data_IF_270284332541
#
_entry.id   IF_270284332541
#
_cell.length_a   1.000
_cell.length_b   1.000
_cell.length_c   1.000
_cell.angle_alpha   90.00
_cell.angle_beta   90.00
_cell.angle_gamma   90.00
#
_symmetry.space_group_name_H-M   'P 1'
#
loop_
_entity.id
_entity.type
_entity.pdbx_description
1 polymer ?
#
# COMPACT_ATOMS: atom_id res chain seq x y z
N UNK A 1 3.50 7.94 -8.10
CA UNK A 1 3.96 6.95 -7.79
C UNK A 1 4.02 5.22 -8.50
N UNK A 2 5.17 4.56 -8.84
CA UNK A 2 5.00 3.30 -9.26
C UNK A 2 5.69 2.17 -8.32
N UNK A 3 4.55 1.29 -7.78
CA UNK A 3 5.06 0.10 -7.47
C UNK A 3 5.70 -1.48 -8.08
N UNK A 4 5.95 -1.68 -8.31
CA UNK A 4 6.49 -3.08 -8.79
C UNK A 4 6.70 -4.13 -7.89
N UNK A 5 5.77 -5.40 -7.94
CA UNK A 5 6.43 -6.75 -7.18
C UNK A 5 5.84 -8.10 -7.51
N UNK A 6 6.90 -8.95 -7.75
CA UNK A 6 7.07 -10.21 -8.13
C UNK A 6 7.60 -11.04 -7.53
N UNK A 7 7.42 -12.04 -8.05
CA UNK A 7 7.88 -13.45 -7.17
C UNK A 7 8.75 -14.48 -8.49
N UNK A 8 9.71 -14.87 -8.94
CA UNK A 8 10.41 -15.41 -9.67
C UNK A 8 10.96 -16.69 -8.98
N UNK A 9 11.51 -17.78 -9.91
CA UNK A 9 11.59 -19.07 -9.39
C UNK A 9 11.00 -19.93 -8.98
N UNK A 10 9.03 -19.73 -9.55
CA UNK A 10 7.97 -20.22 -9.15
C UNK A 10 8.39 -21.63 -9.59
N UNK A 11 8.75 -23.31 -9.01
CA UNK A 11 9.02 -23.99 -9.31
C UNK A 11 7.42 -24.75 -9.68
N UNK A 12 7.20 -25.03 -10.84
CA UNK A 12 6.21 -25.83 -11.60
C UNK A 12 6.71 -27.23 -11.10
N UNK A 13 5.08 -28.14 -11.10
CA UNK A 13 5.10 -29.62 -10.71
C UNK A 13 3.53 -30.00 -11.26
N UNK A 14 4.26 -31.17 -12.00
CA UNK A 14 3.15 -31.83 -13.04
C UNK A 14 2.36 -32.48 -11.85
N UNK A 15 1.23 -33.25 -12.25
CA UNK A 15 0.30 -34.13 -11.24
C UNK A 15 1.12 -35.19 -10.42
N UNK A 16 2.13 -35.75 -11.27
CA UNK A 16 3.02 -37.13 -10.96
C UNK A 16 4.40 -36.64 -9.76
N UNK A 17 3.94 -35.05 -9.28
CA UNK A 17 5.26 -34.39 -8.58
C UNK A 17 6.48 -34.20 -9.05
N UNK A 18 6.57 -34.75 -10.40
CA UNK A 18 8.41 -34.32 -11.40
C UNK A 18 8.26 -32.72 -11.31
N UNK A 19 9.49 -32.21 -11.14
CA UNK A 19 9.07 -30.62 -11.34
C UNK A 19 8.89 -30.36 -13.41
N UNK A 20 8.47 -29.26 -13.47
CA UNK A 20 8.27 -29.00 -14.80
C UNK A 20 8.91 -27.63 -15.05
N UNK A 21 8.25 -26.53 -15.72
CA UNK A 21 8.86 -24.98 -15.65
C UNK A 21 9.15 -24.20 -14.73
N UNK A 22 9.95 -23.38 -14.96
CA UNK A 22 10.32 -22.20 -13.50
C UNK A 22 8.70 -21.20 -14.75
N UNK A 23 8.22 -20.48 -13.18
CA UNK A 23 7.85 -19.52 -13.90
C UNK A 23 7.71 -18.30 -12.92
N UNK A 24 7.16 -17.07 -13.66
CA UNK A 24 7.36 -15.91 -12.95
C UNK A 24 6.08 -14.93 -13.01
N UNK A 25 5.84 -14.73 -12.06
CA UNK A 25 4.45 -13.52 -11.86
C UNK A 25 4.86 -12.22 -11.43
N UNK A 26 4.93 -11.29 -11.83
CA UNK A 26 5.05 -9.74 -11.85
C UNK A 26 3.35 -8.93 -11.93
N UNK A 27 3.68 -7.86 -10.69
CA UNK A 27 2.52 -7.15 -10.45
C UNK A 27 3.04 -5.60 -10.14
N UNK A 28 2.75 -4.81 -11.28
CA UNK A 28 2.51 -2.96 -11.63
C UNK A 28 1.44 -2.19 -11.20
N UNK A 29 1.76 -1.52 -10.80
CA UNK A 29 1.15 -0.31 -10.12
C UNK A 29 1.63 1.23 -10.56
N UNK A 30 0.71 1.87 -11.26
CA UNK A 30 0.92 3.57 -11.55
C UNK A 30 0.55 4.16 -10.52
N UNK A 31 0.33 5.08 -9.73
CA UNK A 31 -0.31 6.12 -9.06
C UNK A 31 -0.09 7.25 -9.39
N UNK A 32 -1.31 7.95 -9.74
CA UNK A 32 -1.26 9.56 -9.74
C UNK A 32 -1.88 9.93 -9.04
N UNK A 33 -1.77 11.14 -8.04
CA UNK A 33 -2.05 11.43 -6.77
C UNK A 33 -2.34 12.99 -7.00
N UNK A 34 -3.48 13.32 -6.61
CA UNK A 34 -3.94 14.82 -6.47
C UNK A 34 -4.07 14.85 -4.79
N UNK A 35 -3.86 16.39 -4.51
CA UNK A 35 -4.30 17.28 -3.15
C UNK A 35 -3.93 18.29 -3.29
N UNK A 36 -5.03 18.53 -2.65
CA UNK A 36 -5.31 20.51 -2.48
C UNK A 36 -6.00 20.63 -0.66
N UNK A 37 -5.17 21.57 -0.43
CA UNK A 37 -5.77 22.02 0.66
C UNK A 37 -6.96 23.27 0.02
N UNK A 38 -8.31 22.85 0.91
CA UNK A 38 -9.44 23.70 0.46
C UNK A 38 -10.04 24.60 1.79
N UNK A 39 -9.82 24.50 2.43
CA UNK A 39 -9.80 25.37 3.74
C UNK A 39 -8.53 25.48 4.82
N UNK A 40 -8.06 26.10 5.49
CA UNK A 40 -6.64 26.35 5.98
C UNK A 40 -7.48 25.07 7.57
N UNK A 41 -8.28 24.20 7.75
CA UNK A 41 -8.38 23.09 8.26
C UNK A 41 -9.25 21.88 8.01
N UNK A 42 -9.31 21.92 6.35
CA UNK A 42 -9.76 20.94 5.53
C UNK A 42 -8.62 20.46 4.50
N UNK A 43 -8.46 19.41 3.74
CA UNK A 43 -7.56 19.17 2.77
C UNK A 43 -8.44 17.73 1.73
N UNK A 44 -8.18 17.66 0.96
CA UNK A 44 -8.88 16.56 -0.44
C UNK A 44 -7.71 16.06 -0.81
N UNK A 45 -7.75 14.83 -0.61
CA UNK A 45 -7.21 14.15 -2.14
C UNK A 45 -7.38 12.94 -2.77
N UNK A 46 -7.14 12.62 -3.76
CA UNK A 46 -7.15 11.71 -4.76
C UNK A 46 -6.54 10.89 -5.41
N UNK A 47 -6.39 9.66 -5.47
CA UNK A 47 -5.45 8.94 -6.18
C UNK A 47 -6.28 8.33 -7.33
N UNK A 48 -5.69 7.91 -8.40
CA UNK A 48 -5.95 6.87 -9.36
C UNK A 48 -4.87 6.10 -10.06
N UNK A 49 -5.10 4.67 -10.38
CA UNK A 49 -4.52 3.91 -9.96
C UNK A 49 -4.80 3.55 -11.61
N UNK A 50 -3.65 2.93 -11.77
CA UNK A 50 -3.17 2.05 -13.46
C UNK A 50 -2.67 0.63 -13.01
N UNK A 51 -3.06 -0.39 -13.18
CA UNK A 51 -3.06 -1.91 -12.27
C UNK A 51 -2.51 -2.73 -13.70
N UNK A 52 -1.93 -3.63 -13.23
CA UNK A 52 -1.55 -4.46 -14.21
C UNK A 52 -0.40 -5.75 -13.45
N UNK A 53 -1.22 -7.39 -13.99
CA UNK A 53 -0.68 -8.24 -13.22
C UNK A 53 -0.63 -9.53 -14.34
N UNK A 54 1.00 -9.80 -14.12
CA UNK A 54 0.92 -10.91 -14.78
C UNK A 54 1.29 -12.39 -14.67
N UNK A 55 0.13 -13.16 -14.96
CA UNK A 55 -0.26 -14.55 -14.13
C UNK A 55 1.05 -15.70 -15.37
N UNK A 56 1.56 -16.19 -14.61
CA UNK A 56 1.92 -17.37 -15.72
C UNK A 56 0.56 -18.43 -15.61
N UNK A 57 0.66 -19.23 -16.91
CA UNK A 57 -0.55 -20.34 -17.12
C UNK A 57 0.42 -21.31 -17.45
N UNK A 58 1.67 -21.45 -18.35
CA UNK A 58 3.00 -22.17 -18.22
C UNK A 58 3.94 -21.63 -18.91
N UNK A 59 4.82 -22.46 -18.87
CA UNK A 59 6.44 -21.85 -19.64
C UNK A 59 6.57 -20.79 -20.56
N UNK A 60 5.33 -21.01 -21.33
CA UNK A 60 5.43 -19.84 -22.54
C UNK A 60 4.27 -19.04 -22.48
N UNK A 61 2.98 -19.56 -21.44
CA UNK A 61 1.70 -18.41 -21.90
C UNK A 61 1.85 -17.74 -20.13
N UNK A 62 1.68 -16.50 -20.36
CA UNK A 62 1.24 -15.66 -19.65
C UNK A 62 -0.73 -15.56 -19.87
N UNK A 63 -1.29 -15.11 -18.05
CA UNK A 63 -2.19 -14.35 -18.64
C UNK A 63 -2.06 -12.63 -18.00
N UNK A 64 -2.32 -11.56 -18.54
CA UNK A 64 -2.22 -10.97 -18.47
C UNK A 64 -3.71 -9.89 -18.05
N UNK A 65 -3.77 -10.02 -16.15
CA UNK A 65 -4.81 -8.30 -15.86
C UNK A 65 -4.36 -7.07 -16.30
N UNK A 66 -5.34 -6.42 -16.50
CA UNK A 66 -5.03 -4.90 -16.46
C UNK A 66 -6.54 -3.86 -15.77
N UNK A 67 -6.47 -2.87 -15.15
CA UNK A 67 -7.00 -2.82 -14.64
C UNK A 67 -6.84 -0.78 -13.56
N UNK A 68 -7.54 -0.34 -13.40
CA UNK A 68 -7.66 0.64 -13.36
C UNK A 68 -8.52 1.03 -11.38
N UNK A 69 -8.47 1.49 -10.73
CA UNK A 69 -8.84 1.89 -9.59
C UNK A 69 -8.67 3.80 -8.83
N UNK A 70 -9.58 3.76 -7.89
CA UNK A 70 -9.94 5.16 -7.27
C UNK A 70 -9.94 5.07 -6.07
N UNK A 71 -8.98 5.98 -5.11
CA UNK A 71 -9.06 6.51 -3.95
C UNK A 71 -9.28 7.52 -3.51
N UNK A 72 -10.18 7.83 -2.71
CA UNK A 72 -10.56 9.41 -2.50
C UNK A 72 -10.33 9.59 -0.73
N UNK A 73 -9.84 10.88 -0.36
CA UNK A 73 -9.53 10.83 0.95
C UNK A 73 -9.62 12.57 1.63
N UNK A 74 -9.70 12.82 2.97
CA UNK A 74 -10.64 14.14 3.46
C UNK A 74 -9.27 14.09 4.57
N UNK A 75 -8.63 15.15 4.95
CA UNK A 75 -8.30 15.03 6.02
C UNK A 75 -8.93 16.43 6.88
N UNK A 76 -9.00 16.35 8.14
CA UNK A 76 -9.35 17.69 8.60
C UNK A 76 -8.61 18.16 10.00
N UNK A 77 -8.25 19.01 9.90
CA UNK A 77 -7.57 19.53 11.59
C UNK A 77 -8.77 19.85 12.71
N UNK A 78 -8.93 19.07 12.96
CA UNK A 78 -10.06 19.14 14.47
C UNK A 78 -9.48 19.90 15.62
N UNK A 79 -8.39 20.88 15.84
CA UNK A 79 -7.55 21.10 16.86
C UNK A 79 -6.24 21.50 16.43
N UNK A 80 -5.66 22.04 17.83
CA UNK A 80 -3.93 22.30 17.23
C UNK A 80 -3.20 21.28 16.85
N UNK A 81 -3.33 20.25 17.90
CA UNK A 81 -2.94 18.91 17.85
C UNK A 81 -3.24 17.86 16.70
N UNK A 82 -4.58 18.18 16.64
CA UNK A 82 -5.18 16.91 16.36
C UNK A 82 -5.69 17.00 14.75
N UNK A 83 -5.58 15.66 13.97
CA UNK A 83 -6.15 16.02 12.42
C UNK A 83 -7.04 14.44 12.41
N UNK A 84 -8.22 14.51 11.59
CA UNK A 84 -9.24 13.37 11.31
C UNK A 84 -8.92 13.45 9.97
N UNK A 85 -8.36 11.79 9.80
CA UNK A 85 -8.76 11.47 8.37
C UNK A 85 -9.60 10.57 8.19
N UNK A 86 -10.05 10.42 6.70
CA UNK A 86 -11.41 9.73 6.64
C UNK A 86 -10.86 9.53 4.95
N UNK A 87 -11.41 8.30 4.77
CA UNK A 87 -10.78 7.62 3.41
C UNK A 87 -11.72 6.33 2.93
N UNK A 88 -11.65 6.73 1.45
CA UNK A 88 -11.98 5.05 0.72
C UNK A 88 -11.46 4.50 -0.42
N UNK A 89 -10.78 3.96 -0.37
CA UNK A 89 -9.94 3.02 -1.00
C UNK A 89 -10.57 1.60 -1.94
N UNK A 90 -9.85 2.00 -3.83
CA UNK A 90 -10.15 0.71 -4.33
C UNK A 90 -11.46 0.81 -4.72
N UNK A 91 -11.74 2.12 -4.81
CA UNK A 91 -13.12 2.62 -5.24
C UNK A 91 -13.36 1.91 -6.55
N UNK A 92 -14.43 0.89 -6.68
CA UNK A 92 -14.69 0.57 -8.53
C UNK A 92 -13.41 -0.50 -9.25
N UNK A 93 -12.17 -0.81 -8.34
CA UNK A 93 -10.70 -1.15 -8.80
C UNK A 93 -11.16 -3.00 -8.90
N UNK A 94 -10.59 -3.03 -10.12
CA UNK A 94 -10.86 -4.22 -10.77
C UNK A 94 -9.38 -4.14 -11.59
N UNK A 95 -9.58 -5.84 -11.39
CA UNK A 95 -8.51 -6.28 -13.07
C UNK A 95 -9.49 -7.15 -14.21
N UNK A 96 -9.43 -7.11 -15.15
CA UNK A 96 -10.00 -7.62 -15.98
C UNK A 96 -9.06 -8.55 -17.02
N UNK A 97 -9.38 -9.90 -17.10
CA UNK A 97 -8.59 -11.39 -17.33
C UNK A 97 -9.10 -11.12 -19.11
N UNK A 98 -8.49 -11.31 -19.98
CA UNK A 98 -9.29 -12.20 -21.17
C UNK A 98 -7.97 -13.55 -21.10
N UNK A 99 -8.64 -14.54 -21.01
CA UNK A 99 -8.81 -15.70 -20.83
C UNK A 99 -9.09 -16.47 -22.91
N UNK A 100 -9.28 -15.55 -23.24
CA UNK A 100 -9.23 -15.73 -24.91
C UNK A 100 -8.24 -16.03 -25.22
N UNK A 101 -7.03 -15.36 -24.39
CA UNK A 101 -5.62 -15.33 -25.41
C UNK A 101 -4.76 -16.46 -25.14
N UNK A 102 -5.07 -17.42 -24.15
CA UNK A 102 -4.68 -19.11 -23.55
C UNK A 102 -5.67 -19.53 -24.09
N UNK A 103 -6.86 -19.81 -24.05
CA UNK A 103 -7.95 -20.96 -23.94
C UNK A 103 -9.08 -20.65 -25.27
N UNK A 104 -9.06 -21.65 -26.16
CA UNK A 104 -9.94 -21.86 -27.08
C UNK A 104 -11.73 -21.35 -26.61
N UNK A 105 -12.35 -21.34 -25.45
CA UNK A 105 -13.45 -21.31 -25.07
C UNK A 105 -13.40 -20.16 -23.86
N UNK A 106 -11.99 -19.16 -23.99
CA UNK A 106 -12.07 -17.93 -22.94
C UNK A 106 -12.97 -17.14 -23.02
N UNK A 107 -13.17 -16.14 -21.82
CA UNK A 107 -13.54 -15.27 -21.54
C UNK A 107 -12.71 -14.38 -21.08
N UNK A 108 -13.74 -12.93 -20.93
CA UNK A 108 -13.30 -11.53 -20.07
C UNK A 108 -14.18 -11.78 -18.44
N UNK A 109 -12.75 -12.17 -17.71
CA UNK A 109 -13.38 -12.30 -16.58
C UNK A 109 -12.87 -11.12 -15.40
N UNK A 110 -13.89 -10.33 -15.18
CA UNK A 110 -13.38 -9.39 -13.75
C UNK A 110 -13.25 -9.93 -12.55
N UNK A 111 -12.21 -9.72 -11.89
CA UNK A 111 -12.07 -9.57 -10.72
C UNK A 111 -11.93 -8.13 -9.92
N UNK A 112 -12.47 -8.33 -9.04
CA UNK A 112 -13.10 -6.99 -7.98
C UNK A 112 -12.63 -6.98 -7.04
N UNK A 113 -11.62 -5.61 -6.58
CA UNK A 113 -10.92 -5.33 -4.66
C UNK A 113 -12.06 -5.02 -4.16
N UNK A 114 -12.16 -5.50 -3.08
CA UNK A 114 -12.97 -5.28 -1.87
C UNK A 114 -12.18 -3.71 -1.41
N UNK A 115 -13.63 -3.06 -1.61
CA UNK A 115 -13.55 -1.25 -1.07
C UNK A 115 -13.59 -1.39 0.60
N UNK A 116 -12.52 -0.22 0.89
CA UNK A 116 -11.79 0.02 2.59
C UNK A 116 -12.56 1.53 2.50
N UNK A 117 -13.10 0.78 3.52
CA UNK A 117 -13.37 2.34 4.06
C UNK A 117 -13.10 2.61 5.42
N UNK A 118 -12.31 4.11 5.84
CA UNK A 118 -11.05 4.21 6.90
C UNK A 118 -11.31 5.12 7.85
N UNK A 119 -10.91 5.35 8.36
CA UNK A 119 -11.37 6.38 9.73
C UNK A 119 -10.45 6.39 10.39
N UNK A 120 -9.09 7.54 10.87
CA UNK A 120 -8.36 7.63 11.87
C UNK A 120 -7.96 8.74 12.07
N UNK A 121 -7.11 8.82 13.46
CA UNK A 121 -6.64 10.03 14.22
C UNK A 121 -4.87 10.10 13.91
N UNK A 122 -4.69 11.40 14.19
CA UNK A 122 -3.13 11.93 14.21
C UNK A 122 -3.01 12.39 15.37
N UNK A 123 -2.71 12.75 16.35
CA UNK A 123 -2.34 13.74 17.29
C UNK A 123 -0.77 13.90 17.73
N UNK A 124 -0.62 14.79 17.34
CA UNK A 124 1.09 15.64 17.63
C UNK A 124 1.24 16.41 18.80
N UNK A 125 2.02 15.98 20.06
CA UNK A 125 2.24 16.48 21.26
C UNK A 125 3.74 16.56 21.39
N UNK A 126 4.19 18.00 21.18
CA UNK A 126 5.59 17.87 21.65
C UNK A 126 6.70 16.62 20.91
N UNK A 127 6.77 16.95 19.75
CA UNK A 127 7.39 15.38 19.28
C UNK A 127 7.04 13.97 19.60
N UNK A 128 6.34 13.98 20.09
CA UNK A 128 5.39 12.58 20.03
C UNK A 128 4.03 12.59 19.07
N UNK A 129 3.99 11.79 18.22
CA UNK A 129 2.83 11.79 17.07
C UNK A 129 2.45 10.20 17.37
N UNK A 130 1.41 10.24 17.34
CA UNK A 130 -0.05 9.35 17.64
C UNK A 130 -0.49 9.12 16.73
N UNK A 131 -0.62 8.25 16.31
CA UNK A 131 -1.67 7.76 15.04
C UNK A 131 -2.92 6.46 15.10
N UNK A 132 -3.82 6.37 14.74
CA UNK A 132 -4.70 4.94 15.05
C UNK A 132 -5.70 5.01 13.79
N UNK A 133 -5.91 4.19 12.84
CA UNK A 133 -7.36 4.18 12.43
C UNK A 133 -7.34 2.90 12.63
N UNK A 134 -9.30 2.78 11.91
CA UNK A 134 -10.03 1.04 11.41
C UNK A 134 -10.24 1.35 10.41
N UNK A 135 -9.92 0.50 9.51
CA UNK A 135 -10.44 0.16 8.19
C UNK A 135 -11.42 -0.90 7.92
N UNK A 136 -12.58 -0.77 7.24
CA UNK A 136 -13.86 -1.83 7.12
C UNK A 136 -13.52 -2.27 6.16
N UNK A 137 -13.05 -3.65 5.71
CA UNK A 137 -13.24 -3.94 4.08
C UNK A 137 -14.60 -4.91 3.84
N UNK A 138 -15.47 -4.22 2.57
CA UNK A 138 -16.31 -5.01 2.23
C UNK A 138 -16.02 -5.31 1.00
N UNK A 139 -16.90 -6.42 0.75
CA UNK A 139 -17.05 -7.31 -0.49
C UNK A 139 -18.20 -7.06 -0.92
N UNK A 140 -18.42 -6.19 -2.06
CA UNK A 140 -19.37 -5.53 -2.48
C UNK A 140 -20.49 -5.00 -1.74
N UNK A 141 -22.02 -5.68 -0.93
CA UNK A 141 -22.19 -5.42 0.19
C UNK A 141 -22.52 -6.18 1.49
N UNK A 142 -21.59 -6.80 1.63
CA UNK A 142 -21.08 -7.77 2.37
C UNK A 142 -19.75 -7.08 3.17
N UNK A 143 -19.73 -7.30 5.01
CA UNK A 143 -18.39 -6.77 5.57
C UNK A 143 -17.83 -8.31 5.81
N UNK A 144 -16.98 -8.00 5.24
CA UNK A 144 -15.55 -8.84 5.37
C UNK A 144 -14.69 -9.19 6.56
N UNK A 145 -14.34 -7.68 6.77
CA UNK A 145 -12.97 -7.84 8.26
C UNK A 145 -13.28 -5.83 8.48
N UNK A 146 -12.29 -6.12 9.63
CA UNK A 146 -11.71 -4.83 10.05
C UNK A 146 -10.33 -4.69 10.53
N UNK A 147 -9.93 -3.96 10.03
CA UNK A 147 -8.30 -3.44 9.91
C UNK A 147 -8.00 -2.63 10.68
N UNK A 148 -7.67 -2.88 12.13
CA UNK A 148 -7.10 -1.94 12.90
C UNK A 148 -5.62 -1.46 12.66
N UNK A 149 -5.07 0.08 13.36
CA UNK A 149 -4.03 0.04 13.28
C UNK A 149 -2.76 1.11 14.22
N UNK A 150 -2.48 1.23 14.86
CA UNK A 150 -1.64 2.11 15.40
C UNK A 150 -0.08 2.12 15.64
N UNK A 151 0.21 3.54 15.53
CA UNK A 151 1.35 3.83 15.45
C UNK A 151 1.81 5.22 16.54
N UNK A 152 3.15 5.18 16.86
CA UNK A 152 3.69 6.11 17.52
C UNK A 152 4.94 6.95 16.78
N UNK A 153 5.36 7.61 16.78
CA UNK A 153 6.80 7.82 16.46
C UNK A 153 7.21 9.21 17.35
N UNK A 154 8.58 9.12 17.54
CA UNK A 154 9.03 10.33 18.65
C UNK A 154 10.22 10.95 17.91
N UNK A 155 10.48 12.49 17.56
CA UNK A 155 11.15 12.80 17.17
C UNK A 155 12.31 13.36 18.25
N UNK A 156 13.79 12.96 18.01
CA UNK A 156 14.61 13.40 18.92
C UNK A 156 15.76 14.61 18.24
N UNK A 157 16.08 15.67 18.94
CA UNK A 157 16.68 16.72 18.55
C UNK A 157 16.39 16.65 16.98
N UNK A 158 14.85 16.96 16.52
CA UNK A 158 14.62 17.55 15.38
C UNK A 158 15.60 17.15 13.84
N UNK A 159 16.39 15.54 14.15
CA UNK A 159 17.08 15.49 13.45
C UNK A 159 16.60 13.16 13.26
N UNK A 160 16.72 13.00 14.70
CA UNK A 160 16.28 11.19 14.79
C UNK A 160 14.78 10.96 14.73
N UNK A 161 14.23 9.84 14.40
CA UNK A 161 12.86 9.43 14.12
C UNK A 161 12.78 7.89 14.70
N UNK A 162 11.91 8.19 16.11
CA UNK A 162 12.04 6.33 16.47
C UNK A 162 10.72 5.80 16.00
N UNK A 163 10.33 5.24 15.59
CA UNK A 163 9.25 4.44 14.88
C UNK A 163 8.27 2.96 15.95
N UNK A 164 7.33 3.10 16.42
CA UNK A 164 6.87 1.98 16.25
C UNK A 164 4.83 1.53 16.03
N UNK A 165 5.07 0.61 15.70
CA UNK A 165 3.58 0.31 15.51
C UNK A 165 3.14 -0.73 15.45
N UNK A 166 1.63 -1.22 15.60
CA UNK A 166 0.96 -2.65 15.05
C UNK A 166 -0.06 -2.49 14.14
N UNK A 167 -0.54 -3.09 12.49
CA UNK A 167 -1.38 -3.25 12.05
C UNK A 167 -1.47 -4.54 11.13
N UNK A 168 -2.77 -5.11 11.04
CA UNK A 168 -3.15 -6.08 10.11
C UNK A 168 -2.07 -7.24 10.57
N UNK A 169 -1.67 -7.32 11.87
CA UNK A 169 -0.98 -8.97 12.21
C UNK A 169 0.25 -8.59 12.39
N UNK A 170 1.02 -7.83 11.80
CA UNK A 170 2.15 -7.27 11.93
C UNK A 170 2.45 -6.05 13.13
N UNK A 171 3.55 -6.41 13.49
CA UNK A 171 4.68 -5.57 14.53
C UNK A 171 5.85 -4.89 13.52
N UNK A 172 5.70 -3.50 13.30
CA UNK A 172 6.70 -2.71 13.02
C UNK A 172 7.47 -1.85 13.70
N UNK A 173 9.07 -1.97 13.96
CA UNK A 173 10.05 -0.63 14.38
C UNK A 173 10.57 -0.37 13.42
N UNK A 174 11.03 1.15 12.83
CA UNK A 174 11.12 1.96 12.57
C UNK A 174 12.23 3.44 13.27
N UNK A 175 13.65 3.75 12.21
CA UNK A 175 14.51 4.53 12.56
C UNK A 175 14.10 5.68 11.04
N UNK A 176 14.28 6.62 11.47
CA UNK A 176 14.83 7.73 10.82
C UNK A 176 15.75 8.73 10.71
N UNK A 177 16.36 9.19 9.85
CA UNK A 177 17.18 9.97 9.92
C UNK A 177 17.11 11.52 9.00
N UNK A 178 17.29 12.47 9.92
CA UNK A 178 17.38 13.59 8.70
C UNK A 178 18.43 14.52 8.50
N UNK A 179 18.90 15.66 7.27
CA UNK A 179 20.07 15.85 7.68
C UNK A 179 19.55 16.55 6.34
N UNK A 180 20.54 18.19 5.89
CA UNK A 180 20.61 18.52 5.31
C UNK A 180 21.73 18.44 4.42
N UNK A 181 21.64 18.25 2.84
CA UNK A 181 22.60 18.01 2.28
C UNK A 181 23.18 19.30 1.55
N UNK A 182 21.80 20.45 1.50
CA UNK A 182 22.35 21.69 1.11
C UNK A 182 21.45 22.76 1.98
N UNK A 183 21.69 24.58 1.79
CA UNK A 183 21.29 24.86 2.50
C UNK A 183 19.76 25.23 2.61
N UNK A 184 19.37 24.64 1.67
CA UNK A 184 17.62 24.57 1.29
C UNK A 184 16.90 23.28 0.66
N UNK A 185 18.06 21.93 1.50
CA UNK A 185 17.53 20.77 0.76
C UNK A 185 17.33 19.73 1.45
N UNK A 186 16.23 19.58 2.22
CA UNK A 186 16.79 18.45 3.39
C UNK A 186 16.20 16.60 3.13
N UNK A 187 16.98 16.18 3.59
CA UNK A 187 17.55 14.45 3.04
C UNK A 187 16.67 14.03 4.28
N UNK A 188 15.81 12.98 3.98
CA UNK A 188 14.87 11.65 4.92
C UNK A 188 15.52 10.21 4.44
N UNK A 189 16.06 9.53 5.55
CA UNK A 189 16.51 8.04 5.50
C UNK A 189 15.37 7.44 6.22
N UNK A 190 15.04 6.50 5.81
CA UNK A 190 14.19 5.97 6.97
C UNK A 190 14.40 4.34 7.05
N UNK A 191 14.72 3.91 7.58
CA UNK A 191 14.21 2.10 7.72
C UNK A 191 13.38 1.33 8.28
N UNK A 192 12.77 0.30 8.50
CA UNK A 192 12.07 -0.29 8.75
C UNK A 192 12.36 -1.57 9.04
N UNK A 193 11.73 -2.40 10.33
CA UNK A 193 11.39 -3.61 10.38
C UNK A 193 10.15 -4.25 10.37
N UNK A 194 9.48 -5.06 9.86
CA UNK A 194 8.60 -5.75 10.29
C UNK A 194 8.59 -7.00 10.71
N UNK A 195 7.60 -8.23 11.46
CA UNK A 195 7.75 -9.13 11.56
C UNK A 195 5.73 -9.34 11.58
N UNK A 196 5.48 -10.34 11.07
CA UNK A 196 3.79 -11.06 11.22
C UNK A 196 3.89 -12.01 12.07
N UNK A 197 2.98 -12.56 12.71
CA UNK A 197 2.62 -13.95 13.62
C UNK A 197 3.50 -14.81 12.98
N UNK A 198 3.37 -15.27 12.05
CA UNK A 198 4.47 -16.53 10.91
C UNK A 198 5.48 -16.06 11.05
N UNK A 199 6.12 -15.32 11.50
CA UNK A 199 7.63 -14.92 12.26
C UNK A 199 7.98 -14.63 10.35
N UNK A 200 7.44 -14.45 9.29
CA UNK A 200 7.86 -13.50 8.30
C UNK A 200 8.34 -12.16 8.61
N UNK A 201 9.91 -11.72 8.20
CA UNK A 201 10.29 -10.50 8.20
C UNK A 201 10.38 -9.96 7.07
N UNK A 202 10.35 -8.42 7.40
CA UNK A 202 10.63 -7.65 5.79
C UNK A 202 11.42 -6.54 6.54
N UNK A 203 12.63 -5.96 5.47
CA UNK A 203 13.16 -4.76 5.77
C UNK A 203 12.72 -4.17 4.37
N UNK A 204 12.57 -2.49 4.99
CA UNK A 204 12.65 -1.58 4.18
C UNK A 204 13.41 -0.23 4.03
N UNK A 205 14.16 0.17 3.38
CA UNK A 205 14.87 1.15 3.48
C UNK A 205 14.28 2.14 2.24
N UNK A 206 13.73 3.66 2.89
CA UNK A 206 13.85 4.47 1.76
C UNK A 206 14.40 5.86 1.90
N UNK A 207 14.11 6.50 0.80
CA UNK A 207 14.73 7.75 0.84
C UNK A 207 14.24 8.92 0.08
N UNK A 208 13.82 9.68 0.70
CA UNK A 208 13.18 11.56 0.51
C UNK A 208 14.19 12.38 0.46
N UNK A 209 13.33 12.89 -0.63
CA UNK A 209 14.86 14.73 -1.03
C UNK A 209 13.92 15.70 -0.80
N UNK A 210 13.84 16.35 -0.44
CA UNK A 210 13.08 17.57 -0.93
C UNK A 210 13.76 18.78 -1.44
N UNK A 211 13.34 19.67 -2.32
CA UNK A 211 14.16 20.81 -3.20
C UNK A 211 12.71 21.91 -3.41
#
# INVERSE_FOLDING_TARGET
>A
AWVNSGVTNIQGRYSTGMKSSQMQTGENAIMITFAQRILPWISFGANFKILRHDLPITESDQLTGSGIGFDIGVLIKTGQFNTLGIMVQDISSNYQWDTGDVYAEGRLYKDEFPTIYRIGSRTNIKGLIVVGDIGLITNHDTFASVLPRLGVEYGFLDQYYFRGGYGNGRTAFGLGYEYGLFKAHDSHIDYAFSMDWTAQTAHTISYAFSF
#
